data_IF_932144059503
#
_entry.id   IF_932144059503
#
_cell.length_a   1.000
_cell.length_b   1.000
_cell.length_c   1.000
_cell.angle_alpha   90.00
_cell.angle_beta   90.00
_cell.angle_gamma   90.00
#
_symmetry.space_group_name_H-M   'P 1'
#
loop_
_entity.id
_entity.type
_entity.pdbx_description
1 polymer ?
#
# COMPACT_ATOMS: atom_id res chain seq x y z
N UNK A 1 6.35 9.06 -20.89
CA UNK A 1 7.62 8.38 -20.18
C UNK A 1 8.13 9.69 -20.71
N UNK A 2 8.18 10.96 -19.83
CA UNK A 2 9.04 12.05 -20.22
C UNK A 2 8.01 13.30 -19.53
N UNK A 3 7.99 13.26 -18.60
CA UNK A 3 7.35 14.74 -18.18
C UNK A 3 7.49 15.08 -16.58
N UNK A 4 8.05 14.07 -15.73
CA UNK A 4 8.81 14.38 -14.54
C UNK A 4 10.37 13.77 -14.66
N UNK A 5 11.03 14.39 -14.20
CA UNK A 5 12.35 14.44 -14.03
C UNK A 5 13.26 13.22 -13.11
N UNK A 6 12.45 12.35 -12.81
CA UNK A 6 12.67 10.85 -12.17
C UNK A 6 13.68 9.60 -12.90
N UNK A 7 14.81 10.25 -13.68
CA UNK A 7 15.57 9.31 -13.85
C UNK A 7 15.79 7.92 -12.54
N UNK A 8 15.04 7.09 -12.73
CA UNK A 8 15.45 5.64 -12.60
C UNK A 8 14.89 5.52 -10.78
N UNK A 9 14.86 4.34 -10.21
CA UNK A 9 14.38 3.92 -9.14
C UNK A 9 13.03 4.14 -8.05
N UNK A 10 12.53 3.25 -8.88
CA UNK A 10 11.08 3.14 -8.47
C UNK A 10 10.26 2.26 -8.74
N UNK A 11 8.97 1.21 -8.54
CA UNK A 11 8.10 1.04 -9.61
C UNK A 11 7.54 -0.50 -8.75
N UNK A 12 6.25 -0.30 -8.28
CA UNK A 12 5.34 -1.91 -8.01
C UNK A 12 5.43 -2.51 -9.61
N UNK A 13 5.95 -4.26 -9.11
CA UNK A 13 5.16 -4.87 -9.84
C UNK A 13 4.34 -6.22 -9.31
N UNK A 14 3.55 -6.71 -10.09
CA UNK A 14 2.75 -7.99 -8.88
C UNK A 14 3.17 -8.98 -10.61
N UNK A 15 3.38 -10.30 -10.27
CA UNK A 15 3.23 -11.56 -11.19
C UNK A 15 2.17 -12.28 -11.09
N UNK A 16 1.10 -12.88 -11.50
CA UNK A 16 0.21 -13.85 -11.39
C UNK A 16 0.64 -15.17 -12.36
N UNK A 17 0.32 -16.58 -11.61
CA UNK A 17 0.34 -17.50 -12.59
C UNK A 17 -0.51 -17.75 -12.51
N UNK A 18 -0.18 -18.40 -14.39
CA UNK A 18 -1.59 -17.99 -15.48
C UNK A 18 -2.78 -19.19 -14.72
N UNK A 19 -2.95 -19.68 -14.20
CA UNK A 19 -3.62 -20.74 -13.58
C UNK A 19 -5.22 -19.60 -12.96
N UNK A 20 -4.79 -18.06 -12.49
CA UNK A 20 -5.19 -17.74 -11.97
C UNK A 20 -6.17 -16.62 -12.72
N UNK A 21 -7.45 -16.34 -12.21
CA UNK A 21 -8.25 -15.33 -13.39
C UNK A 21 -7.91 -13.83 -12.81
N UNK A 22 -6.92 -12.67 -13.33
CA UNK A 22 -6.82 -11.50 -13.01
C UNK A 22 -7.46 -10.53 -13.63
N UNK A 23 -7.68 -9.05 -13.19
CA UNK A 23 -7.92 -8.15 -13.50
C UNK A 23 -7.05 -7.27 -12.99
N UNK A 24 -6.61 -6.32 -13.79
CA UNK A 24 -5.99 -4.88 -13.24
C UNK A 24 -7.12 -4.00 -12.79
N UNK A 25 -7.09 -3.41 -11.62
CA UNK A 25 -7.82 -2.67 -11.25
C UNK A 25 -7.64 -1.14 -11.56
N UNK A 26 -8.48 -0.44 -11.83
CA UNK A 26 -8.38 1.26 -12.50
C UNK A 26 -7.84 2.28 -10.76
N UNK A 27 -6.54 2.48 -10.95
CA UNK A 27 -5.82 3.04 -9.67
C UNK A 27 -5.31 4.81 -9.95
N UNK A 28 -6.48 5.10 -11.40
CA UNK A 28 -6.09 6.33 -11.88
C UNK A 28 -6.75 7.42 -10.38
N UNK A 29 -8.02 7.08 -9.58
CA UNK A 29 -8.34 8.16 -8.57
C UNK A 29 -6.52 8.48 -7.89
N UNK A 30 -6.11 7.51 -7.73
CA UNK A 30 -4.60 7.68 -6.20
C UNK A 30 -3.66 8.11 -6.74
N UNK A 31 -3.33 7.85 -8.26
CA UNK A 31 -1.82 7.85 -8.97
C UNK A 31 -2.27 9.42 -9.65
N UNK A 32 -3.10 9.82 -9.94
CA UNK A 32 -3.65 11.34 -10.42
C UNK A 32 -3.72 12.35 -9.26
N UNK A 33 -3.62 11.69 -8.23
CA UNK A 33 -3.86 12.87 -6.90
C UNK A 33 -2.81 12.74 -6.04
N UNK A 34 -1.72 11.61 -6.43
CA UNK A 34 -0.56 11.51 -5.56
C UNK A 34 0.67 10.72 -6.50
N UNK A 35 1.77 11.69 -6.90
CA UNK A 35 2.83 11.42 -7.73
C UNK A 35 4.01 10.72 -7.20
N UNK A 36 4.13 10.83 -5.81
CA UNK A 36 5.10 10.18 -4.77
C UNK A 36 4.78 8.44 -4.67
N UNK A 37 3.87 7.83 -4.59
CA UNK A 37 3.13 6.70 -4.38
C UNK A 37 3.57 6.37 -6.00
N UNK A 38 4.15 4.69 -5.99
CA UNK A 38 3.59 3.92 -6.89
C UNK A 38 2.83 2.99 -6.17
N UNK A 39 1.86 2.97 -7.07
CA UNK A 39 0.75 1.86 -6.56
C UNK A 39 -0.03 0.61 -8.06
N UNK A 40 -0.46 -0.50 -7.63
CA UNK A 40 -0.94 -1.23 -8.34
C UNK A 40 -1.89 -2.24 -7.25
N UNK A 41 -3.35 -2.25 -8.51
CA UNK A 41 -3.80 -2.89 -7.89
C UNK A 41 -4.39 -4.30 -9.38
N UNK A 42 -4.56 -5.70 -8.53
CA UNK A 42 -5.25 -6.85 -9.38
C UNK A 42 -6.55 -6.74 -8.75
N UNK A 43 -7.34 -7.97 -9.45
CA UNK A 43 -8.66 -8.70 -8.68
C UNK A 43 -8.14 -9.62 -9.31
N UNK A 44 -8.08 -11.08 -8.10
CA UNK A 44 -8.10 -12.59 -8.58
C UNK A 44 -9.62 -12.85 -8.18
N UNK A 45 -9.60 -13.81 -9.27
CA UNK A 45 -10.87 -14.44 -8.84
C UNK A 45 -10.18 -15.92 -9.10
N UNK A 46 -11.10 -16.52 -8.07
CA UNK A 46 -10.43 -17.99 -7.84
C UNK A 46 -11.76 -19.02 -7.05
N UNK A 47 -12.33 -19.60 -7.41
CA UNK A 47 -13.58 -20.58 -6.78
C UNK A 47 -14.85 -19.70 -6.43
N UNK A 48 -15.02 -18.82 -7.05
CA UNK A 48 -16.31 -17.89 -6.38
C UNK A 48 -15.36 -17.28 -5.46
N UNK A 49 -14.57 -17.33 -5.03
CA UNK A 49 -14.20 -15.85 -4.31
C UNK A 49 -13.19 -14.92 -4.92
N UNK A 50 -13.52 -13.53 -4.82
CA UNK A 50 -12.95 -12.85 -5.42
C UNK A 50 -11.67 -12.29 -4.36
N UNK A 51 -10.85 -11.87 -4.66
CA UNK A 51 -9.36 -11.29 -3.70
C UNK A 51 -9.09 -10.20 -4.22
N UNK A 52 -8.94 -9.39 -3.49
CA UNK A 52 -8.24 -8.15 -3.95
C UNK A 52 -6.66 -7.46 -3.52
N UNK A 53 -5.92 -7.42 -4.46
CA UNK A 53 -4.53 -7.30 -4.21
C UNK A 53 -3.93 -6.04 -4.04
N UNK A 54 -3.56 -5.15 -3.43
CA UNK A 54 -3.14 -3.95 -3.48
C UNK A 54 -1.54 -3.82 -3.24
N UNK A 55 -0.59 -3.47 -4.17
CA UNK A 55 1.00 -2.80 -3.67
C UNK A 55 0.84 -1.54 -4.29
N UNK A 56 1.36 -1.46 -2.77
CA UNK A 56 2.31 -0.05 -2.31
C UNK A 56 3.81 0.08 -2.15
N UNK A 57 4.64 0.84 -3.29
CA UNK A 57 5.50 1.61 -2.70
C UNK A 57 5.53 3.25 -1.99
N UNK A 58 5.49 3.31 -1.20
CA UNK A 58 5.65 4.66 -0.01
C UNK A 58 6.77 5.17 0.17
N UNK A 59 7.86 5.48 -0.58
CA UNK A 59 8.96 6.22 -0.76
C UNK A 59 9.27 7.33 0.83
N UNK A 60 10.33 6.81 1.39
CA UNK A 60 10.76 7.03 2.73
C UNK A 60 10.34 8.42 2.72
N UNK A 61 10.92 9.37 1.79
CA UNK A 61 10.75 11.44 1.54
C UNK A 61 9.48 11.40 1.63
N UNK A 62 8.60 10.81 1.69
CA UNK A 62 6.55 10.77 1.46
C UNK A 62 6.24 11.77 2.89
N UNK A 63 6.33 12.97 2.60
CA UNK A 63 5.37 13.45 4.07
C UNK A 63 4.31 13.12 4.60
N UNK A 64 4.26 13.73 5.98
CA UNK A 64 3.08 12.84 6.78
C UNK A 64 1.78 13.08 6.24
N UNK A 65 1.52 14.59 5.10
CA UNK A 65 0.31 15.04 4.41
C UNK A 65 -0.41 14.10 3.41
N UNK A 66 0.88 14.20 2.45
CA UNK A 66 1.18 12.80 1.57
C UNK A 66 0.42 11.39 1.62
N UNK A 67 0.98 10.87 3.15
CA UNK A 67 1.18 9.63 3.54
C UNK A 67 -0.43 9.60 3.90
N UNK A 68 -1.14 10.38 4.56
CA UNK A 68 -2.59 10.41 5.08
C UNK A 68 -3.54 10.61 4.05
N UNK A 69 -2.97 11.54 2.82
CA UNK A 69 -3.76 11.70 1.81
C UNK A 69 -3.97 10.23 1.00
N UNK A 70 -2.93 9.25 0.43
CA UNK A 70 -2.80 8.19 0.34
C UNK A 70 -3.72 7.08 0.99
N UNK A 71 -3.72 7.01 2.32
CA UNK A 71 -4.60 6.31 3.42
C UNK A 71 -6.49 6.65 3.12
N UNK A 72 -6.60 7.84 3.05
CA UNK A 72 -8.22 8.08 2.91
C UNK A 72 -8.43 7.85 1.46
N UNK A 73 -7.47 8.08 0.21
CA UNK A 73 -7.82 7.46 -0.73
C UNK A 73 -8.01 6.26 -0.69
N UNK A 74 -7.96 5.16 -0.14
CA UNK A 74 -7.46 3.79 0.23
C UNK A 74 -9.05 3.50 0.44
N UNK A 75 -9.02 4.57 1.50
CA UNK A 75 -10.30 3.90 2.22
C UNK A 75 -11.06 4.42 1.85
N UNK A 76 -11.51 5.49 0.79
CA UNK A 76 -12.59 5.93 -0.53
C UNK A 76 -13.07 5.03 -1.54
N UNK A 77 -11.88 3.93 -1.90
CA UNK A 77 -12.17 3.61 -3.07
C UNK A 77 -12.65 2.38 -2.44
N UNK A 78 -13.55 1.45 -1.31
CA UNK A 78 -14.16 0.80 -0.65
C UNK A 78 -14.00 -0.57 -1.16
N UNK A 79 -12.27 -0.81 -1.14
CA UNK A 79 -12.12 -2.18 -1.42
C UNK A 79 -11.79 -3.08 0.14
N UNK A 80 -11.29 -2.27 0.97
CA UNK A 80 -11.54 -2.69 2.18
C UNK A 80 -12.82 -3.38 2.85
N UNK A 81 -13.61 -3.39 2.31
CA UNK A 81 -15.28 -4.11 2.94
C UNK A 81 -15.36 -5.37 2.11
N UNK A 82 -14.20 -6.10 1.55
CA UNK A 82 -14.12 -7.57 0.99
C UNK A 82 -12.75 -7.61 1.00
N UNK A 83 -12.61 -9.05 0.62
CA UNK A 83 -10.72 -9.49 0.68
C UNK A 83 -10.38 -9.02 0.19
N UNK A 84 -9.76 -8.16 1.27
CA UNK A 84 -8.31 -7.42 0.38
C UNK A 84 -7.10 -8.00 1.24
N UNK A 85 -6.17 -7.89 0.66
CA UNK A 85 -4.46 -7.82 1.03
C UNK A 85 -3.96 -6.17 0.54
N UNK A 86 -3.42 -5.85 1.42
CA UNK A 86 -2.56 -4.51 1.24
C UNK A 86 -1.34 -5.11 1.99
N UNK A 87 -0.37 -4.78 0.23
CA UNK A 87 1.01 -5.41 0.55
C UNK A 87 1.68 -4.12 0.08
N UNK A 88 2.92 -4.01 0.76
CA UNK A 88 3.99 -3.05 0.32
C UNK A 88 5.42 -2.62 1.11
N UNK A 89 5.76 -2.04 0.47
CA UNK A 89 7.39 -1.04 1.31
C UNK A 89 6.46 0.33 1.81
N UNK A 90 6.29 0.60 3.50
CA UNK A 90 5.22 1.79 3.65
C UNK A 90 6.53 2.88 4.28
N UNK A 91 8.08 2.00 3.90
CA UNK A 91 9.09 2.74 4.76
C UNK A 91 8.76 3.47 5.97
N UNK A 92 8.06 2.68 7.28
CA UNK A 92 8.07 2.73 8.33
C UNK A 92 8.81 1.51 9.15
N UNK A 93 9.89 2.18 9.51
CA UNK A 93 10.90 1.38 10.24
C UNK A 93 10.58 1.28 11.51
N UNK A 94 9.35 1.35 12.11
CA UNK A 94 8.89 1.46 13.79
C UNK A 94 7.60 1.36 14.32
N UNK A 95 7.38 0.17 12.78
CA UNK A 95 5.60 0.48 13.12
C UNK A 95 5.47 -0.64 13.79
N UNK A 96 6.43 -1.67 13.70
CA UNK A 96 6.29 -2.99 15.01
C UNK A 96 6.86 -2.54 16.45
N UNK A 97 7.31 -1.42 16.60
CA UNK A 97 7.72 -0.98 17.68
C UNK A 97 7.42 -0.36 18.33
N UNK A 98 6.64 -0.52 19.73
CA UNK A 98 5.56 0.31 20.74
C UNK A 98 6.07 0.88 20.98
N UNK A 99 7.40 1.45 21.55
CA UNK A 99 8.48 1.87 22.58
C UNK A 99 8.52 3.49 21.46
N UNK A 100 8.45 3.44 20.25
CA UNK A 100 8.37 4.97 19.25
C UNK A 100 7.67 4.85 18.67
N UNK A 101 7.08 6.63 19.41
CA UNK A 101 6.09 7.35 18.80
C UNK A 101 6.70 7.87 17.41
N UNK A 102 5.29 7.67 16.01
CA UNK A 102 5.33 7.96 14.64
C UNK A 102 4.62 8.49 14.16
N UNK A 103 4.31 9.79 14.02
CA UNK A 103 3.03 9.71 13.64
C UNK A 103 2.45 9.00 12.00
N UNK A 104 3.08 8.44 11.15
CA UNK A 104 3.30 7.33 10.33
C UNK A 104 2.64 6.06 10.21
N UNK A 105 3.36 5.82 11.68
CA UNK A 105 2.62 4.50 12.14
C UNK A 105 1.45 4.38 12.88
N UNK A 106 1.10 5.83 13.60
CA UNK A 106 -0.44 5.58 14.32
C UNK A 106 -1.29 6.21 13.47
N UNK A 107 -0.73 6.41 12.05
CA UNK A 107 -2.07 6.82 11.17
C UNK A 107 -2.80 5.59 10.05
N UNK A 108 -1.28 4.90 9.99
CA UNK A 108 -1.76 3.10 9.55
C UNK A 108 -2.17 2.39 10.13
N UNK A 109 -1.85 2.54 11.76
CA UNK A 109 -2.88 1.72 12.84
C UNK A 109 -3.88 2.11 12.95
N UNK A 110 -3.90 2.88 12.90
CA UNK A 110 -5.89 3.77 13.19
C UNK A 110 -6.37 3.58 11.73
N UNK A 111 -5.95 3.34 10.52
CA UNK A 111 -6.49 2.74 9.19
C UNK A 111 -6.77 1.44 9.22
N UNK A 112 -5.79 0.77 9.29
CA UNK A 112 -5.72 -0.94 9.70
C UNK A 112 -7.02 -1.16 10.98
N UNK A 113 -7.17 -0.40 11.83
CA UNK A 113 -8.21 -0.85 12.68
C UNK A 113 -9.76 -0.30 12.25
N UNK A 114 -9.56 0.93 11.40
CA UNK A 114 -10.89 1.30 10.96
C UNK A 114 -11.11 0.60 10.15
N UNK A 115 -10.00 -0.03 9.07
CA UNK A 115 -10.73 -0.82 8.14
C UNK A 115 -10.55 -2.66 8.41
N UNK A 116 -11.04 -2.89 9.75
CA UNK A 116 -10.61 -4.44 9.87
C UNK A 116 -9.37 -4.76 9.42
N UNK A 117 -8.71 -4.38 8.99
CA UNK A 117 -7.66 -5.18 8.48
C UNK A 117 -6.66 -5.92 9.64
N UNK A 118 -5.81 -6.70 9.54
CA UNK A 118 -5.26 -7.86 10.33
C UNK A 118 -3.49 -7.46 9.87
N UNK A 119 -2.49 -6.87 10.50
CA UNK A 119 -0.77 -6.88 10.42
C UNK A 119 -0.63 -8.18 10.56
N UNK A 120 0.29 -8.42 9.14
CA UNK A 120 0.34 -10.21 9.54
C UNK A 120 2.50 -9.80 9.56
N UNK A 121 3.26 -8.64 9.25
CA UNK A 121 4.28 -9.12 9.39
C UNK A 121 4.79 -8.27 11.15
N UNK A 122 5.03 -9.22 12.01
CA UNK A 122 5.70 -9.18 13.58
C UNK A 122 7.18 -8.90 13.14
N UNK A 123 7.60 -8.76 12.30
CA UNK A 123 9.04 -8.97 12.76
C UNK A 123 9.78 -6.72 12.89
N UNK A 124 10.01 -6.44 13.78
CA UNK A 124 10.54 -5.94 14.19
C UNK A 124 12.18 -5.25 13.56
N UNK A 125 12.09 -3.91 13.41
CA UNK A 125 13.29 -3.94 12.41
C UNK A 125 14.35 -2.90 13.35
N UNK A 126 14.87 -4.67 13.93
CA UNK A 126 16.09 -4.12 14.64
C UNK A 126 17.41 -3.48 14.36
N UNK A 127 18.20 -3.44 12.99
CA UNK A 127 18.82 -2.99 12.46
C UNK A 127 18.61 -1.51 11.62
N UNK A 128 17.80 -0.64 12.32
CA UNK A 128 17.61 0.84 11.14
C UNK A 128 17.88 0.61 10.19
N UNK A 129 17.46 -0.16 9.22
CA UNK A 129 17.69 -0.14 7.91
C UNK A 129 16.52 0.71 7.30
N UNK A 130 16.39 1.51 6.83
CA UNK A 130 15.78 2.22 5.44
C UNK A 130 15.38 1.13 4.55
#
# INVERSE_FOLDING_TARGET
FELVNKKWGGGVLISVKSNFLCEQIDMSSITNSIHAVDILGIKITHNNTVLYVILLYIPPTTTFSDYELVLNLLEQQGYCANNIILLGDFNIPHFNNFHVEDNKSTILQNFIEFSGLKQYNNVENIQNRL
#
